data_IF_167125372853
#
_entry.id   IF_167125372853
#
_cell.length_a   1.000
_cell.length_b   1.000
_cell.length_c   1.000
_cell.angle_alpha   90.00
_cell.angle_beta   90.00
_cell.angle_gamma   90.00
#
_symmetry.space_group_name_H-M   'P 1'
#
loop_
_entity.id
_entity.type
_entity.pdbx_description
1 polymer ?
#
# COMPACT_ATOMS: atom_id res chain seq x y z
N UNK A 1 40.06 -34.40 -4.76
CA UNK A 1 38.72 -34.88 -4.95
C UNK A 1 38.02 -33.49 -5.44
N UNK A 2 38.51 -32.32 -6.44
CA UNK A 2 37.82 -31.23 -6.91
C UNK A 2 37.88 -31.52 -8.31
N UNK A 3 38.36 -31.88 -8.87
CA UNK A 3 38.71 -31.96 -10.62
C UNK A 3 37.43 -32.54 -10.77
N UNK A 4 36.39 -32.98 -10.68
CA UNK A 4 35.18 -33.75 -11.34
C UNK A 4 33.63 -33.02 -12.05
N UNK A 5 33.56 -31.47 -10.78
CA UNK A 5 32.57 -30.64 -10.71
C UNK A 5 32.72 -30.15 -12.01
N UNK A 6 33.73 -29.51 -12.37
CA UNK A 6 34.34 -29.11 -13.77
C UNK A 6 33.97 -29.23 -15.00
N UNK A 7 34.04 -30.48 -14.72
CA UNK A 7 33.41 -31.53 -16.04
C UNK A 7 32.13 -31.32 -16.28
N UNK A 8 31.28 -31.44 -15.71
CA UNK A 8 30.18 -31.30 -15.81
C UNK A 8 29.35 -30.09 -16.63
N UNK A 9 30.02 -29.08 -16.36
CA UNK A 9 29.67 -27.92 -17.13
C UNK A 9 29.84 -27.73 -18.97
N UNK A 10 31.30 -27.93 -19.38
CA UNK A 10 31.48 -28.51 -20.71
C UNK A 10 30.86 -28.87 -21.48
N UNK A 11 29.42 -29.30 -21.39
CA UNK A 11 28.84 -30.41 -21.80
C UNK A 11 27.49 -30.37 -22.35
N UNK A 12 26.69 -28.88 -21.53
CA UNK A 12 25.42 -28.74 -21.92
C UNK A 12 25.36 -28.10 -23.31
N UNK A 13 24.73 -28.53 -23.92
CA UNK A 13 24.24 -28.32 -25.38
C UNK A 13 23.49 -26.84 -25.01
N UNK A 14 23.92 -25.86 -25.89
CA UNK A 14 23.66 -24.57 -26.41
C UNK A 14 21.98 -24.49 -25.45
N UNK A 15 21.36 -24.01 -24.51
CA UNK A 15 20.24 -23.51 -24.21
C UNK A 15 20.28 -22.13 -25.07
N UNK A 16 20.81 -21.87 -26.02
CA UNK A 16 19.90 -20.57 -27.16
C UNK A 16 18.69 -21.47 -27.53
N UNK A 17 17.64 -20.40 -26.81
CA UNK A 17 16.45 -20.59 -27.37
C UNK A 17 16.84 -20.23 -29.34
N UNK A 18 16.63 -21.15 -29.76
CA UNK A 18 16.95 -20.58 -31.25
C UNK A 18 15.22 -19.90 -31.57
N UNK A 19 15.94 -18.37 -31.56
CA UNK A 19 15.06 -17.09 -31.75
C UNK A 19 14.44 -17.78 -33.21
N UNK A 20 13.39 -17.35 -33.57
CA UNK A 20 12.37 -17.76 -34.41
C UNK A 20 13.37 -17.08 -35.74
N UNK A 21 13.29 -16.52 -36.79
CA UNK A 21 14.35 -15.97 -37.88
C UNK A 21 13.87 -14.55 -37.60
N UNK A 22 15.06 -13.96 -37.45
CA UNK A 22 14.66 -12.10 -37.69
C UNK A 22 14.06 -11.70 -38.38
N UNK A 23 12.98 -10.94 -39.06
CA UNK A 23 12.78 -10.13 -39.88
C UNK A 23 13.60 -8.97 -40.59
N UNK A 24 14.10 -9.21 -42.07
CA UNK A 24 15.27 -8.74 -42.01
C UNK A 24 14.84 -6.77 -41.90
N UNK A 25 15.75 -6.34 -41.81
CA UNK A 25 15.69 -4.73 -41.61
C UNK A 25 15.79 -4.40 -40.05
N UNK A 26 15.61 -5.32 -38.82
CA UNK A 26 15.92 -5.27 -37.84
C UNK A 26 17.09 -4.85 -36.99
N UNK A 27 17.95 -4.11 -36.93
CA UNK A 27 19.16 -3.12 -36.02
C UNK A 27 18.39 -3.66 -34.63
N UNK A 28 18.20 -4.68 -33.72
CA UNK A 28 18.29 -4.46 -32.32
C UNK A 28 19.55 -3.37 -31.93
N UNK A 29 20.13 -2.10 -32.17
CA UNK A 29 21.06 -1.28 -32.40
C UNK A 29 20.78 -0.67 -31.04
N UNK A 30 21.52 0.45 -30.66
CA UNK A 30 21.08 1.15 -29.24
C UNK A 30 20.31 2.68 -29.98
N UNK A 31 18.96 2.22 -28.66
CA UNK A 31 17.74 3.36 -29.51
C UNK A 31 18.70 4.51 -28.98
N UNK A 32 18.01 5.83 -29.71
CA UNK A 32 19.12 7.13 -29.26
C UNK A 32 18.53 7.65 -27.57
N UNK A 33 19.08 8.14 -26.97
CA UNK A 33 19.17 8.49 -25.64
C UNK A 33 19.29 7.63 -24.52
N UNK A 34 19.61 6.75 -25.01
CA UNK A 34 20.08 5.22 -24.03
C UNK A 34 18.78 4.47 -23.78
N UNK A 35 17.58 4.63 -24.84
CA UNK A 35 16.25 4.42 -24.93
C UNK A 35 16.33 2.63 -24.75
N UNK A 36 14.79 2.02 -24.92
CA UNK A 36 14.63 0.69 -25.43
C UNK A 36 13.55 0.74 -25.84
N UNK A 37 12.59 -0.08 -27.16
CA UNK A 37 11.27 0.12 -27.32
C UNK A 37 11.64 -1.11 -27.96
N UNK A 38 10.21 -2.11 -27.42
CA UNK A 38 9.86 -3.13 -28.06
C UNK A 38 8.39 -3.49 -28.33
N UNK A 39 7.60 -3.81 -29.40
CA UNK A 39 6.31 -3.78 -29.44
C UNK A 39 5.03 -2.86 -30.06
N UNK A 40 4.41 -3.20 -29.78
CA UNK A 40 3.45 -1.90 -30.92
C UNK A 40 3.41 -0.78 -30.38
N UNK A 41 3.36 0.71 -31.11
CA UNK A 41 3.25 1.88 -30.57
C UNK A 41 3.71 2.09 -28.98
N UNK A 42 5.58 1.46 -28.50
CA UNK A 42 6.03 1.58 -27.44
C UNK A 42 6.94 2.80 -27.57
N UNK A 43 6.81 3.64 -27.27
CA UNK A 43 8.12 4.99 -27.25
C UNK A 43 7.61 5.81 -28.39
N UNK A 44 6.10 5.72 -28.48
CA UNK A 44 5.90 6.22 -29.42
C UNK A 44 5.99 8.18 -30.04
N UNK A 45 5.63 8.90 -28.68
CA UNK A 45 6.24 10.22 -28.48
C UNK A 45 6.91 10.13 -27.96
N UNK A 46 8.15 10.13 -27.97
CA UNK A 46 9.31 11.12 -27.14
C UNK A 46 9.90 12.53 -27.53
N UNK A 47 9.63 13.02 -27.00
CA UNK A 47 9.74 14.71 -27.39
C UNK A 47 11.32 14.91 -26.52
N UNK A 48 12.12 14.06 -26.11
CA UNK A 48 13.40 14.66 -25.61
C UNK A 48 13.59 13.97 -24.55
N UNK A 49 13.33 13.02 -23.47
CA UNK A 49 13.69 12.30 -22.62
C UNK A 49 14.95 11.35 -23.16
N UNK A 50 15.53 10.58 -22.23
CA UNK A 50 16.56 9.58 -22.40
C UNK A 50 16.26 8.82 -21.08
N UNK A 51 16.91 7.55 -21.58
CA UNK A 51 16.94 6.39 -20.35
C UNK A 51 15.38 5.86 -20.13
N UNK A 52 15.02 5.78 -20.88
CA UNK A 52 13.43 5.01 -21.08
C UNK A 52 13.50 3.54 -21.48
N UNK A 53 12.85 2.67 -21.09
CA UNK A 53 12.28 1.12 -21.59
C UNK A 53 11.27 0.86 -21.74
N UNK A 54 10.70 0.74 -23.00
CA UNK A 54 9.31 0.41 -22.63
C UNK A 54 9.57 -1.17 -23.83
N UNK A 55 8.48 -1.84 -23.47
CA UNK A 55 8.14 -3.04 -23.97
C UNK A 55 7.16 -3.44 -23.56
N UNK A 56 5.96 -4.03 -24.14
CA UNK A 56 4.71 -4.00 -25.22
C UNK A 56 3.73 -2.95 -25.77
N UNK A 57 2.71 -3.65 -25.74
CA UNK A 57 1.63 -2.93 -26.34
C UNK A 57 1.37 -1.38 -25.79
N UNK A 58 1.42 -0.07 -26.35
CA UNK A 58 1.43 1.01 -26.01
C UNK A 58 2.24 1.75 -24.63
N UNK A 59 3.04 1.18 -23.96
CA UNK A 59 3.94 1.18 -22.87
C UNK A 59 5.14 2.54 -23.44
N UNK A 60 4.89 3.27 -22.13
CA UNK A 60 5.44 4.45 -22.43
C UNK A 60 5.07 5.62 -23.92
N UNK A 61 3.67 5.00 -24.15
CA UNK A 61 3.29 5.71 -25.67
C UNK A 61 3.26 7.32 -25.87
N UNK A 62 3.28 8.16 -24.51
CA UNK A 62 3.03 9.38 -24.59
C UNK A 62 4.68 9.73 -23.47
N UNK A 63 5.44 10.07 -23.30
CA UNK A 63 6.34 10.02 -22.20
C UNK A 63 7.53 11.33 -22.60
N UNK A 64 7.05 12.53 -24.00
CA UNK A 64 7.36 14.02 -24.09
C UNK A 64 9.02 13.73 -23.39
N UNK A 65 9.38 14.66 -22.52
CA UNK A 65 10.68 14.83 -22.26
C UNK A 65 10.87 14.11 -20.62
N UNK A 66 9.99 13.05 -20.49
CA UNK A 66 10.51 12.44 -19.05
C UNK A 66 11.11 11.45 -19.08
N UNK A 67 12.17 10.88 -18.34
CA UNK A 67 13.52 10.30 -18.58
C UNK A 67 13.35 9.17 -17.23
N UNK A 68 14.03 8.00 -17.77
CA UNK A 68 14.33 7.26 -16.53
C UNK A 68 13.72 6.19 -16.59
N UNK A 69 12.44 5.79 -17.33
CA UNK A 69 11.41 5.74 -16.74
C UNK A 69 11.15 3.72 -17.38
N UNK A 70 10.87 2.93 -16.44
CA UNK A 70 10.88 1.67 -17.28
C UNK A 70 9.58 1.11 -17.29
N UNK A 71 9.14 0.91 -18.50
CA UNK A 71 7.42 0.45 -18.69
C UNK A 71 7.32 -1.10 -18.99
N UNK A 72 6.68 -1.91 -18.33
CA UNK A 72 7.00 -3.59 -19.39
C UNK A 72 5.22 -4.11 -18.99
N UNK A 73 4.49 -4.26 -19.79
CA UNK A 73 3.63 -4.34 -20.13
C UNK A 73 2.31 -3.48 -20.76
N UNK A 74 1.32 -3.81 -21.03
CA UNK A 74 0.46 -3.34 -22.20
C UNK A 74 -0.19 -1.83 -21.53
N UNK A 75 0.19 -1.20 -22.23
CA UNK A 75 0.12 0.37 -21.03
C UNK A 75 0.67 0.65 -20.32
N UNK A 76 1.68 -0.14 -20.31
CA UNK A 76 2.70 0.49 -18.89
C UNK A 76 2.87 2.00 -18.85
N UNK A 77 2.48 2.68 -17.93
CA UNK A 77 3.33 4.10 -18.15
C UNK A 77 2.99 5.01 -19.52
N UNK A 78 1.15 4.40 -19.89
CA UNK A 78 1.36 4.95 -21.39
C UNK A 78 1.01 6.46 -21.52
N UNK A 79 0.68 7.22 -20.55
CA UNK A 79 0.28 8.92 -20.38
C UNK A 79 0.95 9.17 -19.12
N UNK A 80 2.58 9.25 -19.52
CA UNK A 80 3.14 9.97 -18.21
C UNK A 80 3.70 11.12 -18.77
N UNK A 81 3.78 12.01 -18.17
CA UNK A 81 4.03 13.32 -18.62
C UNK A 81 5.47 14.14 -18.19
N UNK A 82 5.98 15.26 -18.59
CA UNK A 82 7.25 15.88 -17.78
C UNK A 82 6.66 16.82 -16.82
N UNK A 83 7.46 16.82 -15.71
CA UNK A 83 9.17 16.09 -15.22
C UNK A 83 9.32 14.46 -15.40
N UNK A 84 8.34 14.41 -15.36
CA UNK A 84 8.59 12.40 -14.37
C UNK A 84 9.68 11.95 -14.67
N UNK A 85 10.29 11.26 -13.60
CA UNK A 85 11.48 10.57 -13.61
C UNK A 85 11.41 9.77 -13.03
N UNK A 86 12.55 8.51 -13.21
CA UNK A 86 12.69 7.41 -12.55
C UNK A 86 11.58 6.07 -11.72
N UNK A 87 10.34 6.16 -13.14
CA UNK A 87 9.87 5.25 -12.51
C UNK A 87 9.51 3.89 -13.52
N UNK A 88 9.46 2.91 -12.52
CA UNK A 88 9.35 1.74 -12.67
C UNK A 88 7.63 0.83 -12.63
N UNK A 89 7.30 0.37 -13.76
CA UNK A 89 5.75 0.24 -13.94
C UNK A 89 5.80 -1.48 -14.82
N UNK A 90 5.39 -2.25 -13.87
CA UNK A 90 5.31 -3.76 -14.41
C UNK A 90 4.42 -4.37 -14.23
N UNK A 91 3.34 -4.73 -15.81
CA UNK A 91 1.63 -5.03 -15.66
C UNK A 91 1.04 -4.46 -16.51
N UNK A 92 -0.18 -4.82 -17.15
CA UNK A 92 -0.86 -4.39 -17.71
C UNK A 92 -1.80 -2.96 -17.02
N UNK A 93 -0.85 -1.96 -17.59
CA UNK A 93 -2.10 -1.00 -16.64
C UNK A 93 -1.38 -0.24 -15.85
N UNK A 94 -0.14 -0.70 -14.75
CA UNK A 94 0.22 -0.30 -14.42
C UNK A 94 0.94 1.20 -14.49
N UNK A 95 0.75 2.06 -13.44
CA UNK A 95 0.84 3.34 -13.86
C UNK A 95 0.39 4.07 -14.97
N UNK A 96 -0.74 4.03 -15.48
CA UNK A 96 -1.09 4.12 -16.92
C UNK A 96 -1.68 5.85 -17.14
N UNK A 97 -1.61 6.29 -16.02
CA UNK A 97 -1.70 7.72 -15.77
C UNK A 97 -1.11 7.72 -14.40
N UNK A 98 0.83 8.82 -14.90
CA UNK A 98 1.88 9.38 -14.20
C UNK A 98 2.02 10.53 -14.90
N UNK A 99 1.24 11.61 -14.06
CA UNK A 99 1.50 12.83 -14.46
C UNK A 99 2.84 13.64 -14.55
N UNK A 100 3.35 14.01 -13.63
CA UNK A 100 4.81 14.69 -13.37
C UNK A 100 5.52 13.81 -11.58
N UNK A 101 4.42 12.69 -11.55
CA UNK A 101 5.29 12.06 -10.57
C UNK A 101 6.35 11.23 -10.46
N UNK A 102 7.36 10.94 -10.08
CA UNK A 102 8.73 10.47 -9.97
C UNK A 102 8.98 9.72 -8.94
N UNK A 103 9.71 8.88 -9.18
CA UNK A 103 10.55 8.17 -8.01
C UNK A 103 9.62 7.06 -7.28
N UNK A 104 8.51 6.18 -8.45
CA UNK A 104 7.57 5.54 -8.29
C UNK A 104 7.94 4.19 -8.64
N UNK A 105 7.41 2.80 -8.10
CA UNK A 105 7.62 1.80 -8.34
C UNK A 105 5.94 1.09 -7.94
N UNK A 106 5.57 0.51 -9.25
CA UNK A 106 4.66 -0.60 -9.57
C UNK A 106 4.59 -1.25 -10.37
N UNK A 107 4.00 -2.70 -9.63
CA UNK A 107 3.50 -3.96 -10.21
C UNK A 107 3.22 -4.96 -9.45
N UNK A 108 2.30 -5.18 -11.05
CA UNK A 108 0.85 -5.59 -10.59
C UNK A 108 -0.11 -5.02 -11.64
N UNK A 109 -1.15 -6.09 -12.06
CA UNK A 109 -2.04 -5.48 -12.86
C UNK A 109 -2.91 -4.14 -12.49
N UNK A 110 -3.00 -3.12 -13.12
CA UNK A 110 -3.89 -1.81 -12.88
C UNK A 110 -2.80 -1.33 -11.43
N UNK A 111 -1.37 -1.47 -10.82
CA UNK A 111 -1.10 -1.00 -9.99
C UNK A 111 -0.91 0.55 -10.27
N UNK A 112 -1.15 1.48 -8.93
CA UNK A 112 -0.60 2.68 -9.22
C UNK A 112 -1.50 3.42 -10.25
N UNK A 113 -2.43 3.17 -11.10
CA UNK A 113 -2.94 3.53 -12.55
C UNK A 113 -3.59 4.66 -12.46
N UNK A 114 -3.67 5.35 -11.11
CA UNK A 114 -4.13 6.74 -11.45
C UNK A 114 -2.79 7.51 -9.84
N UNK A 115 -2.04 8.18 -10.77
CA UNK A 115 -1.00 9.00 -9.92
C UNK A 115 -0.74 10.16 -10.47
N UNK A 116 -1.18 11.65 -10.36
CA UNK A 116 -0.98 12.88 -11.02
C UNK A 116 0.22 13.30 -10.84
N UNK A 117 0.63 13.22 -9.62
CA UNK A 117 1.56 13.94 -8.92
C UNK A 117 2.77 13.25 -8.07
N UNK A 118 1.85 12.27 -7.46
CA UNK A 118 2.41 11.49 -6.25
C UNK A 118 3.95 11.36 -6.89
N UNK A 119 5.02 10.89 -5.64
CA UNK A 119 6.55 10.71 -5.50
C UNK A 119 6.56 9.47 -5.05
N UNK A 120 7.76 8.70 -4.77
CA UNK A 120 8.32 7.80 -3.96
C UNK A 120 7.32 6.94 -3.70
N UNK A 121 6.23 6.45 -4.13
CA UNK A 121 5.21 5.43 -3.83
C UNK A 121 5.66 4.06 -4.31
N UNK A 122 5.48 2.84 -3.81
CA UNK A 122 5.32 1.58 -3.68
C UNK A 122 4.75 0.89 -3.72
N UNK A 123 4.34 0.32 -5.34
CA UNK A 123 2.84 -0.50 -5.48
C UNK A 123 3.03 -2.08 -5.76
N UNK A 124 2.95 -2.98 -5.05
CA UNK A 124 3.06 -4.16 -5.23
C UNK A 124 2.46 -5.31 -5.27
N UNK A 125 1.03 -5.61 -6.42
CA UNK A 125 0.19 -6.28 -6.28
C UNK A 125 -1.32 -5.79 -7.22
N UNK A 126 -2.11 -6.94 -7.45
CA UNK A 126 -3.10 -6.00 -8.50
C UNK A 126 -4.05 -4.93 -7.84
N UNK A 127 -4.22 -3.90 -8.31
CA UNK A 127 -5.07 -2.54 -7.81
C UNK A 127 -4.61 -2.25 -6.82
N UNK A 128 -2.94 -2.06 -6.11
CA UNK A 128 -2.44 -1.46 -5.28
C UNK A 128 -2.20 0.01 -5.41
N UNK A 129 -2.49 0.73 -4.60
CA UNK A 129 -2.59 2.34 -4.82
C UNK A 129 -3.69 2.71 -6.20
N UNK A 130 -4.48 1.87 -6.27
CA UNK A 130 -5.12 2.10 -7.78
C UNK A 130 -5.64 4.07 -7.74
N UNK A 131 -6.24 4.05 -6.99
CA UNK A 131 -6.21 6.02 -7.01
C UNK A 131 -4.96 6.45 -6.09
N UNK A 132 -4.10 7.44 -6.55
CA UNK A 132 -3.31 7.90 -5.57
C UNK A 132 -3.07 9.51 -6.08
N UNK A 133 -3.83 10.08 -6.01
CA UNK A 133 -3.13 11.49 -7.06
C UNK A 133 -2.34 12.60 -6.57
N UNK A 134 -2.13 12.59 -5.63
CA UNK A 134 -0.85 13.43 -5.26
C UNK A 134 0.27 13.02 -4.01
N UNK A 135 -1.05 12.14 -3.63
CA UNK A 135 -0.07 11.68 -2.03
C UNK A 135 1.12 11.17 -2.54
N UNK A 136 2.33 11.52 -1.77
CA UNK A 136 3.83 10.86 -1.75
C UNK A 136 4.08 10.05 -0.41
N UNK A 137 4.83 9.05 -1.12
CA UNK A 137 5.76 8.11 -0.05
C UNK A 137 4.94 7.07 0.85
N UNK A 138 3.70 6.40 -0.35
CA UNK A 138 3.22 5.39 0.23
C UNK A 138 3.48 4.12 -0.17
N UNK A 139 3.62 2.75 0.53
CA UNK A 139 3.74 1.22 0.28
C UNK A 139 3.09 0.89 0.74
N UNK A 140 2.19 0.16 -0.55
CA UNK A 140 1.26 -0.92 -0.74
C UNK A 140 1.86 -2.26 -1.37
N UNK A 141 1.54 -3.33 -0.28
CA UNK A 141 2.12 -4.74 -0.82
C UNK A 141 0.75 -5.37 -0.65
N UNK A 142 0.22 -6.17 -1.38
CA UNK A 142 -1.17 -6.82 -1.92
C UNK A 142 -2.23 -6.44 -2.44
N UNK A 143 -2.82 -7.60 -3.21
CA UNK A 143 -4.37 -6.90 -3.97
C UNK A 143 -5.11 -5.58 -2.92
N UNK A 144 -5.23 -4.94 -3.91
CA UNK A 144 -6.08 -3.72 -3.20
C UNK A 144 -5.66 -2.75 -2.03
N UNK A 145 -4.77 -3.07 -1.95
CA UNK A 145 -3.45 -2.80 -0.45
C UNK A 145 -3.89 -0.54 -0.55
N UNK A 146 -4.10 -0.01 0.02
CA UNK A 146 -4.95 1.47 -0.80
C UNK A 146 -5.26 2.23 -1.63
N UNK A 147 -5.95 1.04 -1.99
CA UNK A 147 -6.81 1.34 -3.35
C UNK A 147 -7.81 2.59 -3.42
N UNK A 148 -7.97 3.32 -2.29
CA UNK A 148 -8.65 4.70 -2.59
C UNK A 148 -7.91 5.76 -2.32
N UNK A 149 -6.68 5.55 -1.46
CA UNK A 149 -5.73 6.61 -1.12
C UNK A 149 -5.76 8.02 -2.13
N UNK A 150 -5.66 9.11 -2.00
CA UNK A 150 -5.84 10.76 -2.16
C UNK A 150 -7.37 10.32 -3.05
N UNK A 151 -8.42 9.67 -3.05
CA UNK A 151 -9.20 9.67 -4.36
C UNK A 151 -9.59 10.85 -4.85
N UNK A 152 -10.15 12.05 -3.77
CA UNK A 152 -10.33 13.77 -3.98
C UNK A 152 -8.68 14.43 -4.39
N UNK A 153 -8.50 13.97 -4.37
CA UNK A 153 -6.73 14.67 -4.75
C UNK A 153 -6.80 16.39 -3.69
N UNK A 154 -6.57 16.31 -2.42
CA UNK A 154 -6.46 17.55 -1.46
C UNK A 154 -5.27 17.57 -0.71
N UNK A 155 -3.79 16.53 -1.71
CA UNK A 155 -2.74 16.52 -1.28
C UNK A 155 -2.76 15.95 0.60
N UNK A 156 -3.35 14.84 0.68
CA UNK A 156 -3.51 14.48 1.77
C UNK A 156 -3.03 12.69 1.80
N UNK A 157 -3.00 12.03 2.40
CA UNK A 157 -2.67 10.47 2.35
C UNK A 157 -1.82 9.98 2.31
N UNK A 158 -0.19 10.79 2.73
CA UNK A 158 1.14 10.35 2.29
C UNK A 158 1.18 9.67 3.50
N UNK A 159 2.49 9.13 3.32
CA UNK A 159 3.30 7.96 4.10
C UNK A 159 2.56 7.09 5.24
N UNK A 160 1.64 6.62 4.16
CA UNK A 160 1.18 5.00 4.64
C UNK A 160 2.07 4.40 4.52
N UNK A 161 1.71 2.90 5.24
CA UNK A 161 2.39 1.73 4.83
C UNK A 161 1.35 0.64 5.00
N UNK A 162 1.15 0.51 3.82
CA UNK A 162 -0.30 -0.66 3.76
C UNK A 162 0.28 -2.31 3.39
N UNK A 163 0.66 -3.55 3.84
CA UNK A 163 0.78 -5.04 4.35
C UNK A 163 -0.04 -5.81 4.24
N UNK A 164 -0.71 -6.47 2.83
CA UNK A 164 -1.82 -7.24 2.87
C UNK A 164 -2.91 -7.35 1.83
N UNK A 165 -3.73 -8.15 1.43
CA UNK A 165 -5.22 -8.47 0.51
C UNK A 165 -5.83 -6.90 1.42
N UNK A 166 -6.31 -6.28 0.86
CA UNK A 166 -7.27 -5.28 1.58
C UNK A 166 -6.98 -4.19 2.54
N UNK A 167 -5.66 -4.17 2.96
CA UNK A 167 -5.09 -3.54 3.65
C UNK A 167 -4.85 -1.82 3.66
N UNK A 168 -6.03 -0.98 4.59
CA UNK A 168 -6.20 0.14 4.18
C UNK A 168 -7.10 0.74 2.60
N UNK A 169 -7.94 -0.58 2.93
CA UNK A 169 -8.62 -0.21 1.25
C UNK A 169 -9.53 0.97 1.42
N UNK A 170 -10.19 1.32 2.36
CA UNK A 170 -10.94 2.63 2.34
C UNK A 170 -10.28 3.43 2.61
N UNK A 171 -9.18 3.94 2.54
CA UNK A 171 -8.47 5.03 3.44
C UNK A 171 -8.53 6.56 2.11
N UNK A 172 -9.44 7.31 2.40
CA UNK A 172 -9.16 8.53 1.50
C UNK A 172 -7.55 9.38 2.17
N UNK A 173 -7.53 10.21 3.16
CA UNK A 173 -6.93 11.11 3.09
C UNK A 173 -6.54 10.93 4.73
N UNK A 174 -6.42 9.70 5.14
CA UNK A 174 -5.62 9.72 6.88
C UNK A 174 -4.20 8.78 5.89
N UNK A 175 -3.19 9.70 6.89
CA UNK A 175 -1.75 9.61 6.73
C UNK A 175 -0.94 9.26 7.75
N UNK A 176 0.11 8.74 7.29
CA UNK A 176 1.20 8.06 8.12
C UNK A 176 0.86 7.02 9.36
N UNK A 177 -0.12 5.54 8.45
CA UNK A 177 -0.88 4.82 8.93
C UNK A 177 0.20 4.15 8.79
N UNK A 178 0.18 2.79 9.55
CA UNK A 178 0.94 1.78 9.18
C UNK A 178 -0.13 0.42 9.37
N UNK A 179 -0.18 -0.14 8.42
CA UNK A 179 -1.31 -1.74 8.15
C UNK A 179 -0.46 -2.92 8.03
N UNK A 180 -0.44 -3.54 8.85
CA UNK A 180 0.42 -5.24 8.35
C UNK A 180 -0.52 -6.12 8.43
N UNK A 181 -1.38 -6.50 7.67
CA UNK A 181 -2.21 -7.88 8.24
C UNK A 181 -3.41 -7.86 6.94
N UNK A 182 -4.54 -9.06 6.32
CA UNK A 182 -5.44 -8.55 5.80
C UNK A 182 -6.49 -7.47 6.54
N UNK A 183 -6.83 -7.09 5.52
CA UNK A 183 -7.95 -5.97 6.04
C UNK A 183 -7.39 -5.28 7.51
N UNK A 184 -6.27 -5.08 7.49
CA UNK A 184 -5.67 -4.10 9.16
C UNK A 184 -6.04 -2.65 8.18
N UNK A 185 -7.10 -2.04 9.21
CA UNK A 185 -7.14 -0.38 9.26
C UNK A 185 -8.46 -0.68 7.77
N UNK A 186 -8.93 -1.35 7.43
CA UNK A 186 -9.41 -1.71 6.33
C UNK A 186 -10.52 -0.22 5.94
N UNK A 187 -11.07 -0.07 7.37
CA UNK A 187 -11.85 1.21 6.84
C UNK A 187 -11.48 2.40 7.50
N UNK A 188 -10.54 2.69 7.75
CA UNK A 188 -9.99 3.70 7.81
C UNK A 188 -9.82 5.04 6.79
N UNK A 189 -11.26 6.06 6.73
CA UNK A 189 -11.35 6.59 5.79
C UNK A 189 -10.43 8.16 6.12
N UNK A 190 -10.51 8.77 7.21
CA UNK A 190 -9.84 10.31 6.63
C UNK A 190 -8.78 9.68 8.32
N UNK A 191 -8.77 9.06 9.12
CA UNK A 191 -7.89 9.22 10.54
C UNK A 191 -6.25 9.08 10.13
N UNK A 192 -5.28 9.66 10.74
CA UNK A 192 -4.02 9.62 10.68
C UNK A 192 -3.21 8.83 11.97
N UNK A 193 -2.18 8.52 12.01
CA UNK A 193 -0.76 8.12 12.75
C UNK A 193 -1.85 6.80 13.78
N UNK A 194 -2.33 5.84 13.17
CA UNK A 194 -2.16 4.25 13.38
C UNK A 194 -1.86 3.27 13.12
N UNK A 195 -1.31 2.26 14.25
CA UNK A 195 -0.51 1.81 13.91
C UNK A 195 -1.04 0.02 13.79
N UNK A 196 -1.75 -0.63 12.86
CA UNK A 196 -2.75 -1.68 12.41
C UNK A 196 -1.83 -2.67 12.53
N UNK A 197 -1.20 -4.00 13.18
CA UNK A 197 -0.54 -5.00 12.82
C UNK A 197 -1.42 -6.63 13.16
N UNK A 198 -1.93 -6.70 11.95
CA UNK A 198 -2.71 -8.44 12.54
C UNK A 198 -4.18 -8.45 11.67
N UNK A 199 -4.44 -9.69 11.72
CA UNK A 199 -5.70 -9.28 10.69
C UNK A 199 -6.54 -9.10 11.12
N UNK A 200 -7.21 -7.96 10.39
CA UNK A 200 -8.43 -6.98 10.98
C UNK A 200 -8.30 -6.64 11.84
N UNK A 201 -7.04 -5.98 12.56
CA UNK A 201 -6.50 -4.96 13.32
C UNK A 201 -6.90 -3.47 12.85
N UNK A 202 -7.58 -2.82 13.92
CA UNK A 202 -8.19 -1.63 13.37
C UNK A 202 -9.27 -1.38 12.25
N UNK A 203 -9.97 -2.53 12.39
CA UNK A 203 -10.51 -2.77 10.96
C UNK A 203 -11.90 -1.75 10.73
N UNK A 204 -12.52 -1.43 11.84
CA UNK A 204 -13.55 -0.38 11.50
C UNK A 204 -13.52 0.68 12.28
N UNK A 205 -11.82 1.15 12.19
CA UNK A 205 -11.27 2.59 12.68
C UNK A 205 -11.42 3.33 12.03
N UNK A 206 -12.02 4.59 12.47
CA UNK A 206 -12.64 5.78 11.50
C UNK A 206 -13.49 5.44 10.62
N UNK A 207 -14.72 4.13 10.73
CA UNK A 207 -16.13 3.77 9.56
C UNK A 207 -16.53 4.96 9.34
N UNK A 208 -16.66 5.92 10.31
CA UNK A 208 -17.69 6.99 10.47
C UNK A 208 -17.12 7.94 9.31
N UNK A 209 -15.67 8.16 8.82
CA UNK A 209 -15.03 9.51 8.08
C UNK A 209 -15.16 10.46 8.89
N UNK A 210 -14.97 10.86 10.30
CA UNK A 210 -14.61 11.98 11.11
C UNK A 210 -13.38 12.26 11.39
N UNK A 211 -12.44 11.72 10.96
CA UNK A 211 -11.22 11.54 11.25
C UNK A 211 -10.86 12.02 12.67
N UNK A 212 -11.69 11.34 13.36
CA UNK A 212 -11.41 11.42 14.71
C UNK A 212 -10.48 10.67 15.01
N UNK A 213 -10.52 9.01 14.71
CA UNK A 213 -9.72 7.77 15.02
C UNK A 213 -8.03 7.70 15.24
N UNK A 214 -7.61 8.80 15.20
CA UNK A 214 -5.92 8.55 15.81
C UNK A 214 -5.18 8.52 16.83
N UNK A 215 -3.53 8.31 16.62
CA UNK A 215 -3.18 7.59 17.89
C UNK A 215 -3.61 5.99 17.60
N UNK A 216 -3.40 5.55 17.36
CA UNK A 216 -4.43 4.08 18.07
C UNK A 216 -2.85 3.10 17.79
N UNK A 217 -3.18 2.46 18.23
CA UNK A 217 -1.56 1.31 18.18
C UNK A 217 -2.67 -0.29 18.63
N UNK A 218 -2.81 -1.10 17.60
CA UNK A 218 -3.55 -2.78 17.59
C UNK A 218 -2.59 -3.25 17.02
N UNK A 219 -2.30 -4.18 17.75
CA UNK A 219 -0.88 -5.51 17.40
C UNK A 219 -1.66 -6.25 17.85
N UNK A 220 -1.96 -7.51 17.33
CA UNK A 220 -2.66 -8.78 17.10
C UNK A 220 -3.68 -9.09 16.40
N UNK A 221 -4.25 -10.09 16.21
CA UNK A 221 -5.60 -10.50 15.35
C UNK A 221 -6.78 -9.37 15.81
N UNK A 222 -7.51 -8.43 14.94
CA UNK A 222 -8.87 -8.49 15.81
C UNK A 222 -8.48 -7.38 16.97
N UNK A 223 -7.39 -7.12 17.17
CA UNK A 223 -6.94 -6.04 18.10
C UNK A 223 -7.62 -4.15 17.93
N UNK A 224 -8.25 -3.85 18.89
CA UNK A 224 -9.25 -2.76 18.56
C UNK A 224 -10.10 -2.41 17.26
N UNK A 225 -10.45 -3.76 16.94
CA UNK A 225 -11.91 -4.25 16.03
C UNK A 225 -12.71 -2.94 15.60
N UNK A 226 -13.50 -2.89 16.75
CA UNK A 226 -14.43 -1.83 16.34
C UNK A 226 -14.12 -0.32 16.92
N UNK A 227 -13.26 0.33 16.35
CA UNK A 227 -12.54 1.69 17.23
C UNK A 227 -12.86 2.64 16.40
N UNK A 228 -14.27 2.73 16.47
CA UNK A 228 -14.87 3.52 15.52
C UNK A 228 -14.25 4.57 15.49
N UNK A 229 -14.42 5.80 16.24
CA UNK A 229 -14.08 7.09 16.70
C UNK A 229 -12.72 7.49 18.06
N UNK A 230 -12.91 6.55 19.10
CA UNK A 230 -11.61 7.17 19.53
C UNK A 230 -10.41 6.83 19.31
N UNK A 231 -9.52 7.47 20.18
CA UNK A 231 -8.19 8.10 19.65
C UNK A 231 -7.35 7.50 21.28
N UNK A 232 -5.83 7.42 20.32
CA UNK A 232 -4.90 7.32 21.49
C UNK A 232 -4.90 5.75 22.41
N UNK A 233 -5.70 4.71 22.01
CA UNK A 233 -5.78 3.22 22.30
C UNK A 233 -4.53 2.81 21.94
N UNK A 234 -3.82 2.15 22.69
CA UNK A 234 -2.95 0.72 23.11
C UNK A 234 -3.49 -0.13 23.04
N UNK A 235 -3.40 -1.59 22.31
CA UNK A 235 -3.74 -2.93 22.19
C UNK A 235 -2.64 -4.22 21.17
N UNK A 236 -2.39 -4.54 22.41
CA UNK A 236 -1.30 -5.55 21.81
C UNK A 236 -2.14 -7.09 22.69
N UNK A 237 -2.47 -7.48 21.63
CA UNK A 237 -2.53 -9.21 22.38
C UNK A 237 -4.23 -9.56 21.06
N UNK A 238 -4.19 -10.69 20.62
CA UNK A 238 -5.22 -11.02 20.31
C UNK A 238 -6.72 -10.59 20.51
N UNK A 239 -7.82 -9.84 19.93
CA UNK A 239 -9.12 -9.15 20.47
C UNK A 239 -8.55 -8.63 21.43
N UNK A 240 -7.48 -7.83 21.69
CA UNK A 240 -7.47 -6.96 22.98
C UNK A 240 -8.69 -5.58 22.06
N UNK A 241 -8.96 -5.00 23.33
CA UNK A 241 -10.23 -3.78 22.93
C UNK A 241 -11.09 -3.74 21.57
N UNK A 242 -11.23 -5.43 21.65
CA UNK A 242 -12.08 -5.54 20.22
C UNK A 242 -13.25 -4.43 20.26
N UNK A 243 -14.05 -3.88 20.95
CA UNK A 243 -15.16 -3.67 21.22
C UNK A 243 -15.05 -2.16 22.06
N UNK A 244 -14.10 -1.22 21.42
CA UNK A 244 -13.24 -0.35 22.14
C UNK A 244 -14.22 0.90 21.66
N UNK A 245 -15.14 1.63 21.87
CA UNK A 245 -16.09 2.40 20.82
C UNK A 245 -16.51 1.84 20.36
N UNK A 246 -17.65 0.79 20.37
CA UNK A 246 -18.43 0.31 19.30
C UNK A 246 -19.56 1.41 18.75
N UNK A 247 -20.21 2.28 20.10
CA UNK A 247 -21.12 2.97 20.06
C UNK A 247 -20.46 4.12 18.98
N UNK A 248 -19.44 4.54 18.73
CA UNK A 248 -19.23 5.83 17.95
C UNK A 248 -18.89 7.15 18.38
N UNK A 249 -19.08 7.19 19.57
CA UNK A 249 -19.27 8.26 20.27
C UNK A 249 -18.25 8.94 20.91
N UNK A 250 -16.93 8.44 20.38
CA UNK A 250 -15.67 8.96 20.73
C UNK A 250 -14.94 9.11 22.45
N UNK A 251 -15.64 8.61 22.78
CA UNK A 251 -15.64 8.15 24.24
C UNK A 251 -14.31 6.91 25.08
N UNK A 252 -14.36 6.05 24.43
CA UNK A 252 -13.20 4.96 24.60
C UNK A 252 -11.43 5.74 24.32
N UNK A 253 -11.44 6.46 24.64
CA UNK A 253 -10.02 7.21 24.69
C UNK A 253 -8.77 6.61 25.76
N UNK A 254 -7.55 6.29 25.22
CA UNK A 254 -6.74 6.32 26.57
C UNK A 254 -6.48 5.07 27.30
N UNK A 255 -7.10 3.82 26.91
CA UNK A 255 -7.28 2.12 27.18
C UNK A 255 -6.00 2.27 26.73
N UNK A 256 -5.00 1.83 27.65
CA UNK A 256 -4.00 0.45 27.63
C UNK A 256 -4.24 -0.92 27.56
N UNK A 257 -3.94 -2.13 27.01
CA UNK A 257 -4.41 -3.09 27.17
C UNK A 257 -2.96 -4.41 26.40
N UNK A 258 -2.47 -4.88 27.31
CA UNK A 258 -1.48 -5.69 27.12
C UNK A 258 -1.66 -7.76 27.13
N UNK A 259 -2.19 -8.04 26.39
CA UNK A 259 -2.68 -9.65 26.82
C UNK A 259 -3.81 -10.05 25.78
N UNK A 260 -3.84 -11.42 25.37
CA UNK A 260 -5.11 -11.76 24.88
C UNK A 260 -6.39 -11.51 25.67
N UNK A 261 -7.24 -11.08 24.72
CA UNK A 261 -8.77 -10.13 25.61
C UNK A 261 -8.73 -9.44 26.45
N UNK A 262 -7.87 -8.88 26.68
CA UNK A 262 -7.45 -7.60 27.60
C UNK A 262 -8.08 -6.64 27.10
N UNK A 263 -9.39 -5.86 28.16
CA UNK A 263 -10.17 -5.19 27.98
C UNK A 263 -11.45 -5.45 26.42
N UNK A 264 -11.54 -6.43 26.67
CA UNK A 264 -12.22 -6.92 25.11
C UNK A 264 -13.57 -5.98 24.89
N UNK A 265 -14.39 -6.00 26.11
CA UNK A 265 -15.68 -5.54 25.71
C UNK A 265 -16.04 -4.15 26.96
N UNK A 266 -14.84 -3.11 26.77
CA UNK A 266 -14.63 -1.63 27.27
C UNK A 266 -15.10 -0.68 26.46
N UNK A 267 -16.48 -0.70 25.59
CA UNK A 267 -17.19 -0.13 25.57
C UNK A 267 -16.91 1.42 25.50
N UNK A 268 -17.10 2.19 25.94
CA UNK A 268 -16.53 3.63 26.28
C UNK A 268 -16.42 3.99 27.51
N UNK A 269 -15.42 3.03 28.43
CA UNK A 269 -14.58 3.17 29.33
C UNK A 269 -13.09 3.88 28.87
N UNK A 270 -12.73 4.91 29.19
CA UNK A 270 -11.44 5.68 29.41
C UNK A 270 -10.61 5.48 30.19
N UNK A 271 -9.14 6.12 29.51
CA UNK A 271 -7.73 5.95 30.82
C UNK A 271 -8.01 4.04 31.39
N UNK A 272 -8.40 3.14 31.18
CA UNK A 272 -8.07 1.90 31.48
C UNK A 272 -6.50 1.46 31.50
N UNK A 273 -5.97 0.23 32.64
CA UNK A 273 -4.66 -0.17 32.13
C UNK A 273 -4.89 -1.80 32.39
N UNK A 274 -4.91 -2.82 31.34
CA UNK A 274 -5.11 -3.55 31.46
C UNK A 274 -3.90 -4.73 30.83
N UNK A 275 -3.08 -5.51 31.83
CA UNK A 275 -1.84 -6.24 31.50
C UNK A 275 -2.51 -7.47 31.94
N UNK A 276 -2.03 -8.27 30.85
CA UNK A 276 -2.71 -9.91 31.40
C UNK A 276 -3.77 -10.60 30.56
N UNK A 277 -4.06 -11.74 30.27
CA UNK A 277 -5.20 -12.96 29.63
C UNK A 277 -6.11 -11.93 30.36
N UNK A 278 -7.33 -12.03 29.30
CA UNK A 278 -8.71 -11.57 29.76
C UNK A 278 -8.75 -10.29 31.19
N UNK A 279 -7.80 -9.65 31.39
CA UNK A 279 -7.27 -8.80 32.47
C UNK A 279 -8.23 -7.30 31.66
N UNK A 280 -9.64 -7.33 33.05
CA UNK A 280 -10.44 -6.53 32.85
C UNK A 280 -11.55 -6.73 31.80
N UNK A 281 -11.68 -7.77 30.93
CA UNK A 281 -12.50 -8.49 30.07
C UNK A 281 -13.75 -7.83 30.06
N UNK A 282 -14.72 -7.95 31.12
CA UNK A 282 -15.98 -6.80 31.02
C UNK A 282 -16.06 -5.95 31.80
N UNK A 283 -15.06 -4.58 30.88
CA UNK A 283 -14.93 -3.64 31.67
C UNK A 283 -16.03 -2.22 31.67
N UNK A 284 -16.64 -2.17 30.42
CA UNK A 284 -17.72 -1.35 30.17
C UNK A 284 -18.38 -2.17 29.26
N UNK A 285 -19.16 -3.41 29.40
CA UNK A 285 -20.35 -4.02 28.65
C UNK A 285 -21.32 -3.31 28.39
N UNK A 286 -21.70 -1.90 28.86
CA UNK A 286 -22.62 -1.08 29.17
C UNK A 286 -22.95 -0.02 28.23
N UNK A 287 -21.69 0.03 27.30
CA UNK A 287 -21.54 1.57 26.47
C UNK A 287 -21.96 2.95 27.32
N UNK A 288 -21.44 3.07 28.65
CA UNK A 288 -22.39 3.92 29.13
C UNK A 288 -20.97 5.17 29.70
N UNK A 289 -19.59 4.50 29.94
CA UNK A 289 -18.46 4.88 29.94
C UNK A 289 -18.37 5.07 31.27
N UNK A 290 -19.10 4.34 32.17
CA UNK A 290 -18.43 4.60 33.88
C UNK A 290 -17.77 3.79 34.15
N UNK A 291 -16.74 2.66 33.72
CA UNK A 291 -15.59 2.32 34.15
C UNK A 291 -14.66 2.71 33.79
N UNK A 292 -13.97 3.49 33.84
CA UNK A 292 -12.82 4.90 33.98
C UNK A 292 -11.34 4.64 34.62
N UNK A 293 -10.41 4.45 34.15
CA UNK A 293 -9.52 5.05 35.38
C UNK A 293 -8.90 3.48 36.28
N UNK A 294 -9.60 2.35 35.37
CA UNK A 294 -9.15 1.01 35.94
C UNK A 294 -7.90 0.30 35.86
N UNK A 295 -7.19 -0.16 36.60
CA UNK A 295 -6.32 -0.97 36.58
C UNK A 295 -5.72 -2.51 36.87
N UNK A 296 -5.79 -3.62 36.22
CA UNK A 296 -5.11 -4.98 36.35
C UNK A 296 -4.28 -5.47 35.89
N UNK A 297 -3.06 -6.05 36.14
CA UNK A 297 -1.93 -6.40 35.84
C UNK A 297 -1.81 -8.07 36.44
#
# INVERSE_FOLDING_TARGET
>A
MILSVLACFAFLPQMQAALPPEIPGNPDGCYPAFTTAEGCNALALLGGGFGNTAIGWYSLFLADAASLNTGVGAGALALTTTPAVSNTAVGAGAMLLNGDGSDNTASGNWSLTYNVSGNRNNAFGSFALFNNVFADGNTAIGHNALLNNDFFGDDVADANTAVGDGAMFANIDGARNIAVGADALGSNILASDNTAVGFNALLANDNSGLGSAVDNTGIGAQALLNNINAFGNTAVGSGALQFNDFTGNNSARANTAVGAEALNLNTDGRANTAIGVDALLNNDSSGLGNASGNTAV
#
